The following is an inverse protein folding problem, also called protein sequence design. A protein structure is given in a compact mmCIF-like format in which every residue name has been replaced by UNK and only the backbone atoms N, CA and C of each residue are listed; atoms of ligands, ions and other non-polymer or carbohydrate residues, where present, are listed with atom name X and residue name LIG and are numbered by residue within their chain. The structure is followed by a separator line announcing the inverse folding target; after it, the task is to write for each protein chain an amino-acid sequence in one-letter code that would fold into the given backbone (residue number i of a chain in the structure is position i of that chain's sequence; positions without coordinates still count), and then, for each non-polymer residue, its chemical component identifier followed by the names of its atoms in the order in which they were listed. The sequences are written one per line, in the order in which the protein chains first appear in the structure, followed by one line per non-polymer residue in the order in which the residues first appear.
data_IF_920566484144
#
_entry.id   IF_920566484144
#
_cell.length_a   1.000
_cell.length_b   1.000
_cell.length_c   1.000
_cell.angle_alpha   90.00
_cell.angle_beta   90.00
_cell.angle_gamma   90.00
#
_symmetry.space_group_name_H-M   'P 1'
#
loop_
_entity.id
_entity.type
_entity.pdbx_description
1 polymer ?
#
# COMPACT_ATOMS: atom_id res chain seq x y z
N UNK A 1 1.91 -8.29 4.70
CA UNK A 1 1.48 -9.77 5.57
C UNK A 1 0.28 -9.60 6.52
N UNK A 2 0.92 -9.17 7.26
CA UNK A 2 0.19 -9.32 8.98
C UNK A 2 -0.83 -8.59 9.15
N UNK A 3 -1.21 -7.52 8.62
CA UNK A 3 -2.46 -6.64 8.16
C UNK A 3 -4.02 -7.45 7.99
N UNK A 4 -3.27 -8.25 6.93
CA UNK A 4 -4.42 -8.87 5.91
C UNK A 4 -4.85 -10.51 7.36
N UNK A 5 -3.51 -11.16 7.91
CA UNK A 5 -4.03 -12.04 8.57
C UNK A 5 -4.54 -11.63 10.08
N UNK A 6 -4.40 -10.48 10.30
CA UNK A 6 -5.27 -10.30 11.70
C UNK A 6 -6.73 -9.88 11.46
N UNK A 7 -7.15 -9.79 9.86
CA UNK A 7 -8.44 -9.19 10.02
C UNK A 7 -9.10 -10.53 9.17
N UNK A 8 -8.65 -11.43 8.59
CA UNK A 8 -9.87 -12.01 7.32
C UNK A 8 -9.13 -13.94 7.75
N UNK A 9 -8.91 -14.16 9.16
CA UNK A 9 -9.02 -15.40 9.78
C UNK A 9 -8.48 -17.01 8.85
N UNK A 10 -7.52 -16.04 7.68
CA UNK A 10 -7.22 -17.49 6.67
C UNK A 10 -6.07 -17.39 6.90
N UNK A 11 -5.58 -18.48 6.72
CA UNK A 11 -3.57 -19.08 6.98
C UNK A 11 -3.35 -18.44 5.71
N UNK A 12 -3.98 -18.92 4.48
CA UNK A 12 -3.18 -19.04 3.33
C UNK A 12 -3.82 -17.45 2.76
N UNK A 13 -2.98 -16.29 2.87
CA UNK A 13 -3.50 -14.79 2.34
C UNK A 13 -2.24 -15.28 1.16
N UNK A 14 -2.78 -15.45 0.07
CA UNK A 14 -1.81 -15.55 -1.54
C UNK A 14 -1.59 -13.88 -1.85
N UNK A 15 -0.61 -13.11 -2.51
CA UNK A 15 -0.90 -11.33 -2.36
C UNK A 15 -1.49 -11.34 -3.68
N UNK A 16 -2.45 -12.83 -4.54
CA UNK A 16 -3.23 -12.87 -5.49
C UNK A 16 -4.74 -12.29 -4.34
N UNK A 17 -4.88 -13.13 -3.97
CA UNK A 17 -5.90 -13.26 -3.03
C UNK A 17 -7.05 -12.18 -2.56
N UNK A 18 -8.31 -11.53 -3.65
CA UNK A 18 -8.89 -11.16 -3.18
C UNK A 18 -9.64 -10.57 -2.10
N UNK A 19 -9.42 -9.30 -1.81
CA UNK A 19 -9.56 -9.03 -0.33
C UNK A 19 -11.49 -9.43 0.28
N UNK A 20 -12.28 -9.04 -0.52
CA UNK A 20 -13.72 -9.52 0.00
C UNK A 20 -13.79 -10.46 -0.91
N UNK A 21 -12.97 -11.67 -1.44
CA UNK A 21 -13.70 -12.74 -1.58
C UNK A 21 -12.85 -13.45 -0.41
N UNK A 22 -11.85 -13.02 0.47
CA UNK A 22 -11.41 -13.74 1.42
C UNK A 22 -12.59 -12.83 3.03
N UNK A 23 -13.68 -12.14 3.05
CA UNK A 23 -14.25 -11.75 3.94
C UNK A 23 -14.13 -9.88 4.39
N UNK A 24 -13.43 -9.79 3.74
CA UNK A 24 -12.84 -8.05 3.63
C UNK A 24 -14.77 -7.03 3.50
N UNK A 25 -14.48 -5.94 4.32
CA UNK A 25 -15.81 -5.09 4.26
C UNK A 25 -15.26 -3.94 4.43
N UNK A 26 -16.24 -2.79 4.34
CA UNK A 26 -16.15 -1.72 4.31
C UNK A 26 -14.72 -0.80 5.52
N UNK A 27 -15.60 -1.50 6.90
CA UNK A 27 -14.78 -1.21 8.01
C UNK A 27 -13.43 -1.78 8.34
N UNK A 28 -13.01 -3.45 7.46
CA UNK A 28 -11.59 -3.45 7.14
C UNK A 28 -10.79 -2.71 6.15
N UNK A 29 -11.50 -2.35 5.31
CA UNK A 29 -10.74 -1.40 4.67
C UNK A 29 -10.60 -0.12 4.92
N UNK A 30 -11.24 0.70 5.70
CA UNK A 30 -10.96 1.69 6.38
C UNK A 30 -9.86 1.22 7.41
N UNK A 31 -9.59 0.89 8.09
CA UNK A 31 -8.98 0.26 9.40
C UNK A 31 -7.29 0.30 8.63
N UNK A 32 -7.52 -0.50 7.12
CA UNK A 32 -6.00 -0.81 6.64
C UNK A 32 -5.61 0.36 5.81
N UNK A 33 -6.48 1.54 5.71
CA UNK A 33 -6.25 2.71 4.95
C UNK A 33 -5.39 3.68 6.26
N UNK A 34 -5.87 3.57 7.08
CA UNK A 34 -5.59 4.03 8.70
C UNK A 34 -4.14 3.38 9.05
N UNK A 35 -3.94 2.19 8.69
CA UNK A 35 -2.65 1.84 9.23
C UNK A 35 -2.00 2.08 8.37
N UNK A 36 -2.05 1.81 6.40
CA UNK A 36 -0.92 2.03 5.60
C UNK A 36 -0.73 3.78 5.98
N UNK A 37 -1.96 4.81 6.41
CA UNK A 37 -0.97 6.10 6.30
C UNK A 37 0.02 5.66 7.69
N UNK A 38 -0.41 5.36 8.89
CA UNK A 38 0.83 5.24 10.32
C UNK A 38 2.13 4.87 9.66
N UNK A 39 2.16 4.15 8.61
CA UNK A 39 3.30 2.81 8.83
C UNK A 39 4.17 3.18 7.61
N UNK A 40 3.40 3.99 6.47
CA UNK A 40 4.03 4.09 5.02
C UNK A 40 3.69 5.80 4.68
N UNK A 41 3.19 6.50 6.06
CA UNK A 41 3.02 8.09 5.55
C UNK A 41 2.05 8.19 4.42
N UNK A 42 1.07 8.14 3.66
CA UNK A 42 0.78 7.95 2.59
C UNK A 42 -0.80 7.79 2.90
N UNK A 43 -1.62 8.61 2.19
CA UNK A 43 -3.15 8.31 2.04
C UNK A 43 -3.96 8.15 1.31
N UNK A 44 -4.08 6.64 0.67
CA UNK A 44 -4.32 6.43 -0.63
C UNK A 44 -5.85 6.29 -0.42
N UNK A 45 -7.05 7.18 -1.37
CA UNK A 45 -8.34 7.03 -1.08
C UNK A 45 -9.25 5.79 -1.01
N UNK A 46 -10.03 5.63 -0.10
CA UNK A 46 -10.77 4.48 0.13
C UNK A 46 -10.66 3.70 -0.97
N UNK A 47 -11.52 4.68 -2.07
CA UNK A 47 -11.59 3.61 -3.76
C UNK A 47 -10.44 2.33 -3.84
N UNK A 48 -9.11 2.88 -3.87
CA UNK A 48 -7.91 2.09 -3.88
C UNK A 48 -8.19 0.60 -3.77
N UNK A 49 -8.71 0.13 -2.37
CA UNK A 49 -9.16 -1.09 -2.28
C UNK A 49 -9.90 -1.79 -2.91
N UNK A 50 -11.10 -0.65 -3.40
CA UNK A 50 -12.13 -1.53 -4.10
C UNK A 50 -11.71 -1.53 -5.80
N UNK A 51 -10.69 -0.97 -6.19
CA UNK A 51 -10.16 -1.04 -7.79
C UNK A 51 -9.29 -1.76 -7.72
N UNK A 52 -8.21 -2.29 -6.76
CA UNK A 52 -7.18 -3.27 -6.14
C UNK A 52 -7.59 -3.79 -5.18
N UNK A 53 -7.99 -4.88 -5.26
CA UNK A 53 -8.69 -5.61 -4.41
C UNK A 53 -7.51 -6.87 -3.57
N UNK A 54 -6.36 -6.60 -4.22
CA UNK A 54 -5.36 -7.63 -3.77
C UNK A 54 -3.90 -7.23 -3.28
N UNK A 55 -3.36 -7.72 -2.31
CA UNK A 55 -2.00 -6.91 -1.89
C UNK A 55 -1.18 -6.98 -3.03
N UNK A 56 -1.04 -7.80 -4.28
CA UNK A 56 -0.30 -7.47 -5.11
C UNK A 56 -0.36 -6.17 -6.20
N UNK A 57 -1.76 -6.10 -6.21
CA UNK A 57 -2.57 -4.80 -6.63
C UNK A 57 -2.30 -3.17 -5.57
N UNK A 58 -2.34 -3.40 -4.20
CA UNK A 58 -1.87 -2.51 -3.84
C UNK A 58 -0.74 -2.16 -3.58
N UNK A 59 -0.11 -2.68 -3.10
CA UNK A 59 1.69 -2.50 -3.38
C UNK A 59 2.38 -1.89 -4.75
N UNK A 60 1.55 -2.49 -6.05
CA UNK A 60 2.03 -1.88 -6.72
C UNK A 60 1.41 -0.04 -7.43
N UNK A 61 0.56 -0.16 -7.03
CA UNK A 61 0.21 1.27 -6.74
C UNK A 61 0.33 1.73 -6.02
N UNK A 62 0.90 1.72 -5.04
CA UNK A 62 1.53 2.53 -3.35
C UNK A 62 2.89 2.68 -4.11
N UNK A 63 3.62 1.65 -4.91
CA UNK A 63 4.94 1.85 -5.00
C UNK A 63 5.43 3.03 -5.53
N UNK A 64 4.45 2.72 -6.73
CA UNK A 64 4.28 4.41 -7.69
C UNK A 64 4.16 5.51 -7.20
N UNK A 65 3.62 5.34 -6.12
CA UNK A 65 3.05 6.79 -5.49
C UNK A 65 5.02 6.92 -4.12
N UNK A 66 5.04 6.48 -4.28
CA UNK A 66 6.12 6.98 -3.81
C UNK A 66 7.44 7.13 -4.33
N UNK A 67 7.63 6.61 -4.88
CA UNK A 67 8.32 6.91 -6.12
C UNK A 67 8.23 7.86 -6.55
N UNK A 68 7.23 8.89 -6.75
CA UNK A 68 6.99 10.22 -7.75
C UNK A 68 6.95 11.06 -6.40
N UNK A 69 6.83 10.55 -4.58
CA UNK A 69 7.23 11.80 -3.75
C UNK A 69 8.27 12.31 -3.01
N UNK A 70 9.35 11.02 -3.60
CA UNK A 70 10.94 11.61 -3.32
C UNK A 70 11.46 11.82 -5.13
N UNK A 71 11.38 12.97 -5.36
CA UNK A 71 12.09 13.80 -6.10
C UNK A 71 13.82 13.12 -6.54
N UNK A 72 13.85 12.60 -7.52
CA UNK A 72 14.90 12.02 -7.94
C UNK A 72 16.19 12.94 -7.57
N UNK A 73 16.80 13.13 -6.57
CA UNK A 73 17.77 13.58 -5.83
C UNK A 73 19.41 13.59 -6.68
N UNK A 74 19.34 12.27 -7.74
CA UNK A 74 20.53 12.04 -8.31
C UNK A 74 21.72 13.12 -9.40
N UNK A 75 20.81 14.49 -9.36
CA UNK A 75 21.51 15.45 -10.11
C UNK A 75 22.20 16.53 -9.29
N UNK A 76 22.13 16.34 -7.65
CA UNK A 76 23.14 17.41 -6.97
C UNK A 76 24.65 16.84 -5.87
N UNK A 77 25.08 16.14 -7.04
CA UNK A 77 27.16 16.26 -6.83
C UNK A 77 27.31 17.50 -7.04
N UNK A 78 27.46 18.41 -6.31
CA UNK A 78 28.03 20.19 -6.78
C UNK A 78 29.68 18.79 -7.29
N UNK A 79 29.88 19.58 -8.37
CA UNK A 79 31.17 19.92 -8.78
C UNK A 79 31.98 20.99 -8.13
N UNK A 80 31.99 21.15 -6.49
CA UNK A 80 33.44 22.11 -6.07
C UNK A 80 34.55 21.85 -7.04
N UNK A 81 34.59 22.97 -7.52
CA UNK A 81 36.24 23.11 -7.83
C UNK A 81 36.82 23.80 -6.99
N UNK A 82 37.43 23.23 -6.27
CA UNK A 82 38.96 23.39 -5.99
C UNK A 82 40.43 23.18 -6.87
#
# INVERSE_FOLDING_TARGET
MEIWREHLKTNHIGIEGNFFELGGHSLLATQMIARLRHVLEIDPPLRTIFEYPTIAQLAQTIGNQLSQTFPDWSHSESSTQE
#
